data_IF_346373868447
#
_entry.id   IF_346373868447
#
_cell.length_a   1.000
_cell.length_b   1.000
_cell.length_c   1.000
_cell.angle_alpha   90.00
_cell.angle_beta   90.00
_cell.angle_gamma   90.00
#
_symmetry.space_group_name_H-M   'P 1'
#
loop_
_entity.id
_entity.type
_entity.pdbx_description
1 polymer ?
#
# COMPACT_ATOMS: atom_id res chain seq x y z
N UNK A 1 -61.94 31.47 58.45
CA UNK A 1 -62.77 32.03 57.50
C UNK A 1 -61.63 33.58 57.57
N UNK A 2 -60.96 33.61 56.85
CA UNK A 2 -60.19 34.80 55.98
C UNK A 2 -60.20 35.13 54.76
N UNK A 3 -60.19 35.35 53.39
CA UNK A 3 -59.92 35.79 52.10
C UNK A 3 -58.98 36.63 52.26
N UNK A 4 -57.83 36.45 51.81
CA UNK A 4 -56.77 37.99 51.26
C UNK A 4 -56.41 37.59 49.51
N UNK A 5 -56.59 38.66 49.31
CA UNK A 5 -56.45 38.73 47.87
C UNK A 5 -54.98 39.04 47.39
N UNK A 6 -54.66 38.30 45.95
CA UNK A 6 -53.40 38.90 45.71
C UNK A 6 -53.37 39.54 44.58
N UNK A 7 -52.43 40.88 44.24
CA UNK A 7 -52.46 41.85 43.98
C UNK A 7 -51.12 41.53 42.92
N UNK A 8 -51.56 41.37 41.42
CA UNK A 8 -51.24 40.88 40.38
C UNK A 8 -49.95 42.22 40.40
N UNK A 9 -48.34 42.09 40.15
CA UNK A 9 -47.30 43.21 39.60
C UNK A 9 -46.90 42.65 38.61
N UNK A 10 -47.33 43.17 37.27
CA UNK A 10 -46.73 43.11 35.94
C UNK A 10 -45.41 43.70 36.30
N UNK A 11 -44.17 42.83 36.60
CA UNK A 11 -42.71 42.95 36.06
C UNK A 11 -42.55 42.95 33.94
N UNK A 12 -42.13 44.08 34.22
CA UNK A 12 -41.80 43.81 32.46
C UNK A 12 -40.20 43.96 32.42
N UNK A 13 -39.35 42.96 31.91
CA UNK A 13 -38.09 42.72 31.74
C UNK A 13 -38.14 42.96 30.57
N UNK A 14 -36.54 44.03 30.60
CA UNK A 14 -36.22 44.57 28.99
C UNK A 14 -35.10 43.31 28.86
N UNK A 15 -34.87 42.76 28.05
CA UNK A 15 -33.89 41.57 27.34
C UNK A 15 -32.90 42.56 26.90
N UNK A 16 -31.70 43.34 27.39
CA UNK A 16 -31.02 43.34 26.52
C UNK A 16 -29.77 42.46 26.21
N UNK A 17 -30.05 41.89 24.43
CA UNK A 17 -29.15 40.90 24.07
C UNK A 17 -27.74 41.55 23.82
N UNK A 18 -26.86 41.38 24.70
CA UNK A 18 -25.59 41.25 23.71
C UNK A 18 -25.20 40.10 23.59
N UNK A 19 -25.07 40.69 22.13
CA UNK A 19 -24.37 38.84 21.06
C UNK A 19 -23.45 38.68 21.06
N UNK A 20 -22.67 37.56 21.88
CA UNK A 20 -21.65 37.09 22.37
C UNK A 20 -21.90 36.12 20.54
N UNK A 21 -20.67 36.56 19.91
CA UNK A 21 -20.69 35.56 18.30
C UNK A 21 -19.68 34.82 19.18
N UNK A 22 -20.21 33.16 19.49
CA UNK A 22 -19.67 32.19 20.02
C UNK A 22 -19.58 31.27 18.99
N UNK A 23 -18.22 31.29 18.10
CA UNK A 23 -17.86 30.04 17.27
C UNK A 23 -18.10 28.98 17.74
N UNK A 24 -19.69 28.86 16.83
CA UNK A 24 -20.18 27.31 16.34
C UNK A 24 -19.06 26.68 16.74
N UNK A 25 -19.27 25.49 16.68
CA UNK A 25 -18.31 23.79 16.44
C UNK A 25 -18.24 23.94 15.14
N UNK A 26 -17.16 24.01 14.70
CA UNK A 26 -16.67 23.54 13.76
C UNK A 26 -16.90 22.30 12.99
N UNK A 27 -18.09 22.47 11.75
CA UNK A 27 -18.84 21.58 11.46
C UNK A 27 -17.33 20.58 10.78
N UNK A 28 -17.10 19.90 11.70
CA UNK A 28 -16.63 17.97 10.77
C UNK A 28 -17.48 17.87 9.84
N UNK A 29 -17.96 18.31 8.65
CA UNK A 29 -18.30 17.95 7.62
C UNK A 29 -17.99 16.45 7.13
N UNK A 30 -18.75 15.76 6.67
CA UNK A 30 -18.15 14.67 6.06
C UNK A 30 -17.78 15.14 4.83
N UNK A 31 -17.01 14.74 3.79
CA UNK A 31 -16.64 15.24 2.71
C UNK A 31 -17.96 15.57 1.75
N UNK A 32 -17.87 16.91 0.69
CA UNK A 32 -18.85 16.69 -0.18
C UNK A 32 -18.79 15.92 -1.12
N UNK A 33 -19.75 15.54 -2.04
CA UNK A 33 -19.16 14.21 -2.64
C UNK A 33 -18.92 15.26 -4.11
N UNK A 34 -19.02 16.33 -4.37
CA UNK A 34 -18.16 17.16 -5.41
C UNK A 34 -16.88 17.84 -4.84
N UNK A 35 -16.00 17.04 -4.79
CA UNK A 35 -14.95 17.08 -4.15
C UNK A 35 -13.82 16.25 -4.17
N UNK A 36 -14.16 14.79 -4.79
CA UNK A 36 -13.73 13.93 -5.14
C UNK A 36 -13.32 13.42 -5.77
N UNK A 37 -11.70 12.81 -6.24
CA UNK A 37 -11.60 12.62 -7.63
C UNK A 37 -11.75 11.25 -8.29
N UNK A 38 -12.92 10.45 -7.42
CA UNK A 38 -13.20 9.00 -7.30
C UNK A 38 -14.52 9.45 -7.18
N UNK A 39 -15.47 8.45 -8.02
CA UNK A 39 -17.13 8.30 -7.30
C UNK A 39 -17.34 8.28 -6.34
N UNK A 40 -17.90 9.57 -5.06
CA UNK A 40 -17.81 9.45 -3.94
C UNK A 40 -18.84 8.13 -3.46
N UNK A 41 -20.04 8.36 -4.50
CA UNK A 41 -20.90 6.89 -4.75
C UNK A 41 -20.81 5.52 -4.28
N UNK A 42 -19.35 5.43 -5.04
CA UNK A 42 -18.50 4.12 -4.60
C UNK A 42 -17.48 4.13 -3.73
N UNK A 43 -17.46 4.85 -3.07
CA UNK A 43 -16.68 4.68 -1.86
C UNK A 43 -17.48 4.44 -0.82
N UNK A 44 -17.48 2.99 -0.41
CA UNK A 44 -18.04 2.33 0.84
C UNK A 44 -17.21 2.09 2.52
N UNK A 45 -18.02 2.28 3.35
CA UNK A 45 -17.94 2.10 4.91
C UNK A 45 -17.30 0.80 4.78
N UNK A 46 -16.10 0.47 5.13
CA UNK A 46 -15.31 -0.63 5.68
C UNK A 46 -16.16 -1.33 7.03
N UNK A 47 -16.82 -0.31 7.77
CA UNK A 47 -17.44 -0.43 9.31
C UNK A 47 -16.56 -0.20 10.43
N UNK A 48 -15.22 -0.24 10.57
CA UNK A 48 -14.13 0.05 11.56
C UNK A 48 -14.23 1.34 11.70
N UNK A 49 -14.30 2.52 10.65
CA UNK A 49 -14.35 3.49 11.24
C UNK A 49 -12.79 4.49 11.05
N UNK A 50 -12.22 5.91 10.69
CA UNK A 50 -11.51 5.99 11.27
C UNK A 50 -10.22 5.86 12.03
N UNK A 51 -9.60 5.40 12.04
CA UNK A 51 -8.38 4.72 12.96
C UNK A 51 -9.02 3.39 13.81
N UNK A 52 -10.04 2.86 13.29
CA UNK A 52 -11.10 1.39 13.68
C UNK A 52 -9.74 0.40 13.71
N UNK A 53 -8.99 0.28 12.21
CA UNK A 53 -7.95 -0.37 12.04
C UNK A 53 -6.81 0.58 12.61
N UNK A 54 -6.17 0.37 13.87
CA UNK A 54 -4.78 1.04 14.02
C UNK A 54 -3.75 1.29 13.39
N UNK A 55 -2.97 1.84 12.66
CA UNK A 55 -2.04 1.91 12.08
C UNK A 55 -1.08 2.25 13.07
N UNK A 56 0.42 1.37 12.48
CA UNK A 56 1.45 1.86 13.52
C UNK A 56 2.33 3.02 13.26
N UNK A 57 3.44 3.41 14.41
CA UNK A 57 4.24 4.43 14.07
C UNK A 57 5.92 4.16 14.42
N UNK A 58 6.36 3.64 14.33
CA UNK A 58 7.62 3.46 14.49
C UNK A 58 7.86 1.83 15.48
N UNK A 59 7.22 0.92 14.94
CA UNK A 59 7.44 -0.22 16.04
C UNK A 59 8.46 -1.16 16.43
N UNK A 60 8.48 -1.31 17.43
CA UNK A 60 9.68 -2.03 17.96
C UNK A 60 10.50 -3.29 16.83
N UNK A 61 11.38 -3.48 16.05
CA UNK A 61 11.60 -3.90 15.27
C UNK A 61 12.92 -5.20 16.20
N UNK A 62 13.08 -6.33 15.61
CA UNK A 62 14.09 -7.52 16.12
C UNK A 62 14.35 -7.84 15.15
N UNK A 63 15.85 -8.33 15.24
CA UNK A 63 16.67 -9.40 14.43
C UNK A 63 16.15 -10.48 14.23
N UNK A 64 16.03 -10.94 12.53
CA UNK A 64 15.77 -12.29 12.07
C UNK A 64 15.91 -13.20 13.02
N UNK A 65 17.28 -13.58 13.45
CA UNK A 65 17.32 -14.59 14.45
C UNK A 65 16.27 -14.48 15.66
N UNK A 66 15.67 -13.33 15.90
CA UNK A 66 14.83 -13.55 17.04
C UNK A 66 13.10 -13.50 16.62
N UNK A 67 12.79 -13.82 15.36
CA UNK A 67 11.67 -13.76 14.78
C UNK A 67 10.94 -15.58 14.72
N UNK A 68 11.24 -15.94 15.49
CA UNK A 68 10.38 -17.23 15.93
C UNK A 68 9.09 -17.39 15.64
N UNK A 69 8.72 -16.01 15.46
CA UNK A 69 6.87 -16.60 15.05
C UNK A 69 6.90 -16.34 13.69
N UNK A 70 7.69 -16.66 12.71
CA UNK A 70 7.67 -16.40 11.09
C UNK A 70 8.24 -18.04 10.63
N UNK A 71 7.49 -18.85 10.12
CA UNK A 71 7.74 -19.77 8.67
C UNK A 71 8.27 -19.61 7.62
N UNK A 72 9.17 -19.71 7.00
CA UNK A 72 10.13 -19.68 5.61
C UNK A 72 9.07 -19.14 4.74
N UNK A 73 7.47 -19.48 4.93
CA UNK A 73 6.66 -19.64 3.97
C UNK A 73 5.95 -18.27 4.31
N UNK A 74 5.91 -17.90 5.23
CA UNK A 74 5.63 -16.38 5.64
C UNK A 74 5.79 -15.49 4.96
N UNK A 75 4.64 -14.65 4.36
CA UNK A 75 4.85 -13.74 3.48
C UNK A 75 5.09 -12.33 4.16
N UNK A 76 6.35 -11.50 3.43
CA UNK A 76 6.79 -10.54 4.31
C UNK A 76 6.35 -9.22 2.70
N UNK A 77 6.53 -7.69 3.67
CA UNK A 77 6.79 -7.03 2.63
C UNK A 77 8.29 -6.63 2.80
N UNK A 78 9.04 -6.45 2.11
CA UNK A 78 10.50 -6.28 2.30
C UNK A 78 10.93 -4.72 2.11
N UNK A 79 11.85 -3.89 1.98
CA UNK A 79 12.09 -3.31 1.94
C UNK A 79 13.34 -2.98 2.33
N UNK A 80 14.38 -1.74 1.45
CA UNK A 80 15.97 -1.32 1.57
C UNK A 80 15.99 0.60 2.35
N UNK A 81 16.21 0.55 3.21
CA UNK A 81 15.86 2.06 4.16
C UNK A 81 17.37 2.73 4.08
N UNK A 82 18.30 3.10 3.87
CA UNK A 82 19.75 3.69 4.03
C UNK A 82 20.48 2.58 4.62
N UNK A 83 20.42 1.60 3.19
CA UNK A 83 21.14 -0.20 2.99
C UNK A 83 20.91 -0.50 4.36
N UNK A 84 19.86 -0.35 5.18
CA UNK A 84 19.56 -1.40 6.05
C UNK A 84 18.02 -2.39 5.48
N UNK A 85 17.96 -3.45 5.64
CA UNK A 85 17.07 -4.13 5.17
C UNK A 85 15.85 -4.53 6.46
N UNK A 86 14.74 -3.87 6.08
CA UNK A 86 13.90 -4.43 7.08
C UNK A 86 12.39 -5.21 6.06
N UNK A 87 11.92 -5.83 7.18
CA UNK A 87 10.74 -6.85 7.09
C UNK A 87 9.31 -6.65 7.36
N UNK A 88 8.46 -6.39 7.06
CA UNK A 88 7.24 -6.44 7.39
C UNK A 88 6.35 -7.58 7.41
N UNK A 89 6.18 -8.38 8.13
CA UNK A 89 5.41 -9.47 8.27
C UNK A 89 3.77 -9.41 7.60
N UNK A 90 3.18 -9.97 6.67
CA UNK A 90 1.42 -9.67 6.32
C UNK A 90 0.59 -9.98 7.93
N UNK A 91 0.90 -10.92 8.72
CA UNK A 91 0.41 -11.32 10.06
C UNK A 91 0.24 -9.61 10.79
N UNK A 92 1.24 -9.02 10.92
CA UNK A 92 1.07 -7.81 11.40
C UNK A 92 0.30 -6.44 10.17
N UNK A 93 0.54 -6.46 9.37
CA UNK A 93 -0.30 -5.88 8.24
C UNK A 93 -1.47 -6.15 7.90
N UNK A 94 -2.30 -7.43 7.94
CA UNK A 94 -3.09 -8.07 8.33
C UNK A 94 -4.26 -7.27 9.15
N UNK A 95 -4.17 -6.51 10.80
CA UNK A 95 -4.24 -6.28 11.47
C UNK A 95 -4.32 -4.69 11.98
N UNK A 96 -3.26 -4.20 10.97
CA UNK A 96 -2.89 -2.49 10.54
C UNK A 96 -2.73 -2.13 9.92
N UNK A 97 -2.87 -2.40 8.40
CA UNK A 97 -2.74 -2.44 7.46
C UNK A 97 -1.62 -1.38 6.67
N UNK A 98 -1.00 -0.38 7.90
CA UNK A 98 -0.06 0.79 7.65
C UNK A 98 1.05 0.82 8.84
N UNK A 99 1.66 0.68 8.64
CA UNK A 99 3.30 0.96 9.40
C UNK A 99 3.95 2.25 9.09
N UNK A 100 3.54 3.01 9.62
CA UNK A 100 4.64 4.75 9.11
C UNK A 100 5.88 4.20 10.06
N UNK A 101 7.23 4.14 9.74
CA UNK A 101 8.22 3.84 9.90
C UNK A 101 9.28 5.14 9.41
N UNK A 102 10.58 4.86 10.04
CA UNK A 102 12.15 5.86 9.84
C UNK A 102 13.03 4.59 10.14
N UNK A 103 13.90 4.56 9.17
CA UNK A 103 15.16 4.44 9.56
C UNK A 103 16.31 5.83 9.14
N UNK A 104 17.14 6.16 10.22
CA UNK A 104 18.04 7.54 9.94
C UNK A 104 17.18 8.50 9.99
N UNK A 105 17.23 9.20 8.56
CA UNK A 105 16.92 10.63 7.80
C UNK A 105 15.53 10.20 7.29
N UNK A 106 15.67 9.05 6.36
CA UNK A 106 14.51 8.22 5.87
C UNK A 106 13.14 8.07 6.30
N UNK A 107 12.20 8.42 5.57
CA UNK A 107 10.42 8.61 6.60
C UNK A 107 10.37 7.77 5.41
N UNK A 108 9.27 6.78 6.08
CA UNK A 108 8.14 5.87 5.19
C UNK A 108 6.97 5.25 5.36
N UNK A 109 6.20 4.76 4.78
CA UNK A 109 5.04 4.20 5.15
C UNK A 109 4.82 2.85 4.19
N UNK A 110 4.85 1.29 4.74
CA UNK A 110 4.37 0.39 4.52
C UNK A 110 2.62 0.48 4.29
N UNK A 111 1.86 0.18 3.29
CA UNK A 111 0.83 0.29 3.46
C UNK A 111 0.19 -0.78 2.71
N UNK A 112 -0.60 -1.99 3.22
CA UNK A 112 -1.06 -3.07 2.53
C UNK A 112 -2.51 -2.85 2.85
N UNK A 113 -3.03 -3.36 1.48
CA UNK A 113 -4.22 -3.86 2.02
C UNK A 113 -4.53 -5.33 1.82
N UNK A 114 -5.09 -6.31 2.99
CA UNK A 114 -5.36 -7.33 2.98
C UNK A 114 -6.45 -7.97 1.57
N UNK A 115 -7.50 -6.84 1.54
CA UNK A 115 -8.53 -7.29 0.58
C UNK A 115 -8.13 -7.64 -1.02
N UNK A 116 -6.98 -7.08 -1.35
CA UNK A 116 -6.86 -6.83 -2.79
C UNK A 116 -5.19 -7.35 -2.88
N UNK A 117 -4.51 -7.55 -1.29
CA UNK A 117 -3.31 -8.23 -1.77
C UNK A 117 -2.39 -7.39 -1.96
N UNK A 118 -3.00 -5.87 -2.38
CA UNK A 118 -1.48 -4.72 -2.69
C UNK A 118 -0.59 -4.46 -1.33
N UNK A 119 0.55 -4.61 -1.84
CA UNK A 119 1.31 -3.50 -0.60
C UNK A 119 2.25 -2.51 -1.24
N UNK A 120 2.21 -1.35 -0.59
CA UNK A 120 2.98 -0.04 -0.92
C UNK A 120 4.22 0.28 -0.17
N UNK A 121 5.27 1.14 -0.46
CA UNK A 121 5.70 1.76 0.21
C UNK A 121 5.97 3.46 -0.27
N UNK A 122 5.71 4.39 0.14
CA UNK A 122 5.62 5.58 0.41
C UNK A 122 6.18 6.41 0.98
N UNK A 123 6.64 7.19 0.45
CA UNK A 123 7.92 8.70 0.91
C UNK A 123 6.55 9.71 2.22
N UNK A 124 6.92 9.50 3.44
CA UNK A 124 6.26 10.46 4.19
C UNK A 124 6.74 11.55 4.57
N UNK A 125 8.16 12.18 3.48
CA UNK A 125 8.21 13.73 3.52
C UNK A 125 7.13 14.10 2.30
N UNK A 126 6.23 14.78 2.78
CA UNK A 126 5.63 15.68 1.56
C UNK A 126 5.67 17.49 1.99
N UNK A 127 6.04 18.00 0.77
CA UNK A 127 6.44 19.49 1.35
C UNK A 127 7.57 20.04 2.32
N UNK A 128 8.33 18.63 2.94
CA UNK A 128 9.14 19.05 3.44
C UNK A 128 8.58 19.18 4.96
N UNK A 129 7.24 18.16 5.05
CA UNK A 129 6.73 17.95 6.24
C UNK A 129 6.08 16.52 6.16
N UNK A 130 7.16 15.96 7.77
CA UNK A 130 7.08 14.68 7.66
C UNK A 130 5.31 14.02 8.20
N UNK A 131 4.40 13.51 7.59
CA UNK A 131 3.01 12.96 7.57
C UNK A 131 3.33 11.67 7.87
N UNK A 132 2.23 11.69 8.66
CA UNK A 132 1.86 10.18 9.12
C UNK A 132 0.18 9.54 8.65
N UNK A 133 0.45 8.48 7.96
CA UNK A 133 -1.29 8.03 7.18
C UNK A 133 -1.90 7.19 8.65
N UNK A 134 -3.11 7.47 7.98
CA UNK A 134 -3.52 5.78 9.26
C UNK A 134 -5.11 5.75 8.11
N UNK A 135 -5.50 4.36 8.69
CA UNK A 135 -6.69 3.80 8.12
C UNK A 135 -8.27 4.50 8.06
N UNK A 136 -8.49 5.26 6.93
CA UNK A 136 -9.85 5.83 6.83
C UNK A 136 -10.92 5.39 7.12
N UNK A 137 -10.94 3.92 7.10
CA UNK A 137 -12.19 3.09 7.48
C UNK A 137 -13.13 2.78 5.88
N UNK A 138 -12.69 4.13 4.91
CA UNK A 138 -12.88 3.44 3.84
C UNK A 138 -12.28 2.83 2.72
N UNK A 139 -13.29 2.57 1.89
CA UNK A 139 -13.01 1.52 0.49
C UNK A 139 -13.29 2.13 -1.22
N UNK A 140 -12.41 2.07 -1.96
CA UNK A 140 -13.00 2.01 -3.45
C UNK A 140 -12.38 0.88 -4.02
N UNK A 141 -13.38 0.06 -4.70
CA UNK A 141 -13.30 -1.15 -5.52
C UNK A 141 -12.34 -2.07 -4.69
N UNK A 142 -13.10 -2.59 -3.32
CA UNK A 142 -11.88 -3.27 -2.08
C UNK A 142 -11.13 -2.78 -1.67
N UNK A 143 -10.36 -1.78 -2.02
CA UNK A 143 -9.25 -1.21 -2.06
C UNK A 143 -9.16 -0.04 -0.81
N UNK A 144 -8.15 0.12 0.03
CA UNK A 144 -7.64 0.78 1.46
C UNK A 144 -7.82 2.43 0.47
N UNK A 145 -8.98 3.20 1.12
CA UNK A 145 -8.43 4.82 1.24
C UNK A 145 -7.59 5.02 2.59
N UNK A 146 -6.30 5.69 2.24
CA UNK A 146 -5.69 5.89 3.42
C UNK A 146 -6.06 7.19 3.95
N UNK A 147 -5.63 7.96 4.68
CA UNK A 147 -5.50 9.51 5.14
C UNK A 147 -4.70 9.73 5.85
N UNK A 148 -4.01 10.96 5.87
CA UNK A 148 -2.91 11.56 5.95
C UNK A 148 -3.28 12.52 7.34
N UNK A 149 -2.80 12.52 8.76
CA UNK A 149 -3.39 13.08 9.71
C UNK A 149 -2.80 14.30 9.81
N UNK A 150 -1.99 14.78 8.90
CA UNK A 150 -1.42 16.19 9.09
C UNK A 150 -2.48 17.55 8.64
N UNK A 151 -3.28 16.79 7.22
CA UNK A 151 -3.76 17.47 6.22
C UNK A 151 -5.82 16.91 6.37
N UNK A 152 -5.88 15.94 7.13
CA UNK A 152 -7.05 15.10 6.61
C UNK A 152 -7.16 14.99 5.17
N UNK A 153 -6.55 14.95 4.33
CA UNK A 153 -6.79 14.30 2.89
C UNK A 153 -6.94 13.06 2.75
N UNK A 154 -7.35 12.37 2.14
CA UNK A 154 -7.29 11.05 1.47
C UNK A 154 -6.98 10.47 -0.03
N UNK A 155 -6.42 9.55 0.30
CA UNK A 155 -5.44 8.52 -0.54
C UNK A 155 -6.09 7.32 -0.90
N UNK A 156 -5.97 7.61 -2.06
CA UNK A 156 -6.42 6.15 -2.65
C UNK A 156 -5.33 5.33 -3.09
N UNK A 157 -4.95 3.89 -2.34
CA UNK A 157 -4.16 3.04 -2.74
C UNK A 157 -3.46 2.82 -3.68
N UNK A 158 -4.22 2.19 -4.31
CA UNK A 158 -3.98 1.77 -5.71
C UNK A 158 -3.86 2.62 -7.14
N UNK A 159 -4.13 4.21 -6.57
CA UNK A 159 -4.15 5.25 -7.41
C UNK A 159 -2.74 5.89 -7.14
N UNK A 160 -2.01 5.62 -5.82
CA UNK A 160 -0.92 5.83 -5.68
C UNK A 160 -1.19 7.63 -5.49
N UNK A 161 -2.68 8.40 -5.09
CA UNK A 161 -2.74 9.63 -5.38
C UNK A 161 -4.10 9.93 -4.11
N UNK A 162 -4.06 11.34 -4.06
CA UNK A 162 -4.35 11.81 -3.03
C UNK A 162 -6.02 12.40 -3.47
N UNK A 163 -7.00 11.71 -3.57
CA UNK A 163 -8.41 11.75 -3.93
C UNK A 163 -9.49 12.79 -3.21
N UNK A 164 -8.73 13.24 -2.51
CA UNK A 164 -9.54 14.52 -1.17
C UNK A 164 -8.89 14.69 -0.84
N UNK A 165 -9.13 16.47 -0.17
CA UNK A 165 -8.90 17.08 0.57
C UNK A 165 -7.67 17.74 -0.18
N UNK A 166 -6.68 18.65 0.94
CA UNK A 166 -5.56 19.57 0.57
C UNK A 166 -4.88 18.90 -0.52
N UNK A 167 -4.31 17.84 -0.38
CA UNK A 167 -3.72 17.49 -1.19
C UNK A 167 -4.15 16.55 -2.60
N UNK A 168 -5.62 16.82 -2.98
CA UNK A 168 -6.08 16.48 -3.95
C UNK A 168 -5.33 16.52 -5.32
N UNK A 169 -5.31 15.51 -6.27
CA UNK A 169 -4.40 15.05 -7.36
C UNK A 169 -3.01 14.82 -6.85
N UNK A 170 -2.36 15.08 -5.93
CA UNK A 170 -0.96 14.29 -5.61
C UNK A 170 -0.74 13.02 -5.93
N UNK A 171 -0.01 13.13 -6.08
CA UNK A 171 1.01 12.01 -6.15
C UNK A 171 1.77 10.93 -4.93
N UNK A 172 1.66 10.38 -4.91
CA UNK A 172 2.52 9.29 -3.79
C UNK A 172 3.80 9.37 -4.48
N UNK A 173 5.17 9.67 -3.64
CA UNK A 173 5.94 9.61 -4.09
C UNK A 173 6.64 7.75 -3.86
N UNK A 174 6.80 6.82 -4.67
CA UNK A 174 6.59 5.84 -4.14
C UNK A 174 8.50 5.08 -4.19
N UNK A 175 8.52 4.54 -3.17
CA UNK A 175 10.18 3.49 -2.32
C UNK A 175 9.90 2.22 -3.21
N UNK A 176 11.47 1.59 -3.58
CA UNK A 176 11.14 0.40 -3.66
C UNK A 176 10.72 -0.63 -2.88
N UNK A 177 9.86 -1.61 -3.41
CA UNK A 177 9.29 -2.70 -2.07
C UNK A 177 9.06 -3.94 -2.46
N UNK A 178 9.48 -5.35 -1.70
CA UNK A 178 9.27 -6.59 -1.98
C UNK A 178 8.56 -7.16 -1.72
N UNK A 179 7.17 -8.01 -2.48
CA UNK A 179 6.53 -9.05 -1.27
C UNK A 179 7.71 -10.33 -2.06
N UNK A 180 7.67 -10.98 -0.95
CA UNK A 180 8.47 -12.47 -0.77
C UNK A 180 8.16 -12.96 0.13
N UNK A 181 8.63 -13.92 0.37
CA UNK A 181 8.26 -15.44 1.66
C UNK A 181 9.45 -14.70 2.65
N UNK A 182 9.53 -15.32 3.81
CA UNK A 182 10.72 -15.07 4.85
C UNK A 182 11.68 -15.77 4.51
N UNK A 183 11.56 -16.99 4.60
CA UNK A 183 12.60 -17.32 3.62
C UNK A 183 13.88 -17.22 2.44
N UNK A 184 12.96 -16.79 1.99
CA UNK A 184 13.50 -16.41 1.14
C UNK A 184 14.22 -14.66 1.22
N UNK A 185 13.62 -13.65 1.52
CA UNK A 185 14.08 -12.90 2.44
C UNK A 185 15.18 -13.05 3.32
N UNK A 186 15.25 -13.24 4.33
CA UNK A 186 16.17 -13.95 5.30
C UNK A 186 17.79 -14.69 4.75
N UNK A 187 17.49 -15.10 3.39
CA UNK A 187 18.53 -15.85 2.78
C UNK A 187 19.12 -14.40 2.32
N UNK A 188 18.86 -13.74 2.11
CA UNK A 188 19.14 -12.61 1.39
C UNK A 188 19.74 -11.75 1.90
N UNK A 189 19.10 -11.29 3.02
CA UNK A 189 19.44 -10.35 4.09
C UNK A 189 19.23 -11.23 5.66
N UNK A 190 20.17 -11.75 5.44
CA UNK A 190 20.21 -12.70 7.12
C UNK A 190 20.15 -11.53 8.14
N UNK A 191 20.90 -10.04 8.29
CA UNK A 191 20.84 -8.97 9.40
C UNK A 191 19.86 -8.47 9.14
N UNK A 192 18.55 -8.49 8.47
CA UNK A 192 17.11 -7.51 8.50
C UNK A 192 16.71 -7.86 9.61
N UNK A 193 16.09 -6.42 10.02
CA UNK A 193 15.08 -6.43 11.19
C UNK A 193 14.27 -6.72 10.79
N UNK A 194 13.08 -7.28 11.57
CA UNK A 194 11.25 -7.48 11.07
C UNK A 194 10.47 -6.74 12.37
N UNK A 195 9.64 -6.69 11.87
CA UNK A 195 8.59 -5.63 13.23
C UNK A 195 8.07 -6.88 13.89
N UNK A 196 8.61 -6.35 15.51
CA UNK A 196 8.15 -7.36 16.64
C UNK A 196 6.53 -7.22 16.58
N UNK A 197 6.12 -8.59 17.11
CA UNK A 197 4.41 -8.74 17.64
C UNK A 197 4.41 -8.34 18.55
N UNK A 198 5.53 -7.33 19.45
CA UNK A 198 4.82 -6.27 20.88
C UNK A 198 4.91 -5.34 20.15
N UNK A 199 3.24 -4.58 19.69
CA UNK A 199 3.42 -4.03 18.92
C UNK A 199 2.83 -2.72 20.31
N UNK A 200 2.70 -3.17 21.06
CA UNK A 200 2.03 -2.51 22.12
C UNK A 200 0.26 -2.31 21.92
N UNK A 201 -0.07 -2.93 21.26
CA UNK A 201 -1.54 -3.33 20.86
C UNK A 201 -1.86 -5.48 20.81
N UNK A 202 -2.84 -5.21 21.42
CA UNK A 202 -3.20 -6.63 21.55
C UNK A 202 -3.71 -6.83 20.41
N UNK A 203 -3.50 -8.12 19.80
CA UNK A 203 -3.91 -8.61 18.33
C UNK A 203 -3.72 -10.14 18.47
N UNK A 204 -4.51 -11.14 18.21
CA UNK A 204 -4.36 -12.23 17.76
C UNK A 204 -3.61 -12.48 16.28
N UNK A 205 -2.23 -12.05 16.45
CA UNK A 205 -1.41 -12.58 15.11
C UNK A 205 -1.41 -13.40 15.02
N UNK A 206 -1.63 -14.26 13.06
CA UNK A 206 -1.69 -15.47 13.11
C UNK A 206 -3.47 -15.71 12.77
N UNK A 207 -4.22 -14.73 12.87
CA UNK A 207 -5.80 -15.04 12.61
C UNK A 207 -5.72 -14.11 11.11
N UNK A 208 -6.23 -14.10 10.50
CA UNK A 208 -7.24 -13.72 9.54
C UNK A 208 -8.12 -12.72 10.10
N UNK A 209 -7.79 -11.17 10.04
CA UNK A 209 -9.22 -10.68 10.52
C UNK A 209 -10.23 -10.11 9.66
N UNK A 210 -10.54 -10.48 8.24
CA UNK A 210 -11.41 -10.35 7.61
C UNK A 210 -12.40 -11.07 7.41
N UNK A 211 -12.41 -12.71 7.61
CA UNK A 211 -13.30 -13.61 7.23
C UNK A 211 -12.89 -14.55 8.69
N UNK A 212 -14.07 -14.05 9.01
CA UNK A 212 -14.31 -15.53 10.29
C UNK A 212 -13.97 -16.60 10.07
N UNK A 213 -13.65 -17.57 11.14
CA UNK A 213 -13.06 -19.28 10.94
C UNK A 213 -11.94 -19.19 9.51
N UNK A 214 -11.95 -18.35 8.57
CA UNK A 214 -10.77 -18.52 7.47
C UNK A 214 -9.53 -18.13 7.90
N UNK A 215 -8.41 -18.97 6.69
CA UNK A 215 -6.94 -18.54 6.95
C UNK A 215 -6.72 -17.06 5.80
N UNK A 216 -6.28 -16.12 5.65
CA UNK A 216 -5.49 -15.51 4.46
C UNK A 216 -5.85 -16.39 2.68
N UNK A 217 -5.59 -17.96 3.02
CA UNK A 217 -4.84 -18.53 2.20
C UNK A 217 -6.64 -18.96 1.67
N UNK A 218 -7.56 -19.24 2.45
CA UNK A 218 -8.78 -19.81 2.36
C UNK A 218 -9.54 -18.66 1.24
N UNK A 219 -9.44 -17.11 1.76
CA UNK A 219 -9.62 -16.12 1.24
C UNK A 219 -9.04 -15.92 -0.01
N UNK A 220 -7.99 -16.27 0.09
CA UNK A 220 -7.41 -16.00 -1.43
C UNK A 220 -7.99 -16.85 -2.79
N UNK A 221 -7.97 -18.25 -2.35
CA UNK A 221 -8.56 -19.14 -3.08
C UNK A 221 -10.36 -19.31 -3.64
N UNK A 222 -10.91 -18.68 -2.49
CA UNK A 222 -12.18 -17.76 -2.85
C UNK A 222 -12.40 -17.33 -3.98
N UNK A 223 -13.53 -17.20 -4.43
CA UNK A 223 -14.20 -16.15 -5.50
C UNK A 223 -14.95 -14.84 -5.02
N UNK A 224 -15.48 -15.30 -3.71
CA UNK A 224 -16.59 -13.92 -3.34
C UNK A 224 -15.51 -13.09 -2.60
N UNK A 225 -15.83 -12.23 -3.06
CA UNK A 225 -15.50 -10.27 -2.67
C UNK A 225 -16.16 -9.77 -1.46
N UNK A 226 -15.21 -9.05 -0.04
CA UNK A 226 -15.78 -8.53 0.76
C UNK A 226 -16.69 -7.45 0.63
N UNK A 227 -16.88 -6.50 -0.34
CA UNK A 227 -16.80 -5.12 -0.85
C UNK A 227 -17.21 -5.60 -2.36
N UNK A 228 -18.06 -4.11 -2.81
CA UNK A 228 -18.27 -4.43 -4.42
C UNK A 228 -17.29 -3.58 -4.82
N UNK A 229 -17.09 -4.05 -6.49
CA UNK A 229 -16.53 -2.98 -7.12
C UNK A 229 -16.65 -2.46 -8.48
N UNK A 230 -16.68 -1.85 -9.07
CA UNK A 230 -17.12 -1.34 -10.25
C UNK A 230 -17.01 -1.68 -11.43
N UNK A 231 -15.49 -2.55 -11.69
CA UNK A 231 -15.64 -3.65 -13.17
C UNK A 231 -15.40 -4.66 -12.07
N UNK A 232 -16.18 -5.58 -12.91
CA UNK A 232 -15.67 -7.53 -12.33
C UNK A 232 -15.16 -8.48 -14.10
N UNK A 233 -14.21 -8.51 -13.99
CA UNK A 233 -13.63 -9.18 -15.21
C UNK A 233 -12.90 -10.47 -14.89
N UNK A 234 -13.57 -11.66 -15.60
CA UNK A 234 -13.99 -12.90 -15.56
C UNK A 234 -12.42 -13.35 -16.11
N UNK A 235 -11.58 -12.52 -16.84
CA UNK A 235 -10.17 -12.81 -17.68
C UNK A 235 -9.73 -13.77 -16.91
N UNK A 236 -8.97 -13.77 -15.83
CA UNK A 236 -8.66 -14.54 -14.64
C UNK A 236 -9.25 -14.36 -13.17
N UNK A 237 -9.51 -15.67 -12.90
CA UNK A 237 -9.94 -15.84 -11.23
C UNK A 237 -9.17 -14.75 -10.63
N UNK A 238 -10.59 -14.37 -10.06
CA UNK A 238 -10.66 -12.82 -9.30
C UNK A 238 -9.27 -12.73 -8.41
N UNK A 239 -8.95 -13.57 -7.64
CA UNK A 239 -7.88 -13.24 -6.78
C UNK A 239 -6.47 -14.06 -7.12
N UNK A 240 -6.47 -14.09 -8.63
CA UNK A 240 -4.96 -14.97 -8.99
C UNK A 240 -4.36 -13.84 -8.95
N UNK A 241 -3.18 -13.95 -8.42
CA UNK A 241 -1.96 -12.80 -8.12
C UNK A 241 -1.24 -12.29 -9.48
N UNK A 242 -0.92 -10.92 -9.69
CA UNK A 242 -0.97 -10.29 -10.90
C UNK A 242 0.49 -9.36 -10.14
N UNK A 243 1.63 -9.01 -11.14
CA UNK A 243 2.07 -7.36 -10.88
C UNK A 243 1.43 -6.91 -11.91
N UNK A 244 0.23 -5.71 -11.61
CA UNK A 244 0.20 -4.68 -12.49
C UNK A 244 1.06 -3.87 -12.20
N UNK A 245 1.12 -3.02 -13.31
CA UNK A 245 1.94 -2.16 -13.97
C UNK A 245 1.24 -0.79 -14.82
N UNK A 246 1.20 0.26 -13.99
CA UNK A 246 0.65 1.64 -14.60
C UNK A 246 1.61 2.40 -15.20
N UNK A 247 1.02 3.10 -16.22
CA UNK A 247 1.97 4.24 -16.79
C UNK A 247 1.03 5.42 -17.46
N UNK A 248 0.56 6.42 -16.71
CA UNK A 248 -0.56 7.38 -16.93
C UNK A 248 -1.84 6.62 -17.04
N UNK A 249 -2.56 6.46 -17.94
CA UNK A 249 -3.77 5.59 -18.26
C UNK A 249 -3.62 4.20 -18.93
N UNK A 250 -2.90 3.79 -19.18
CA UNK A 250 -2.02 2.14 -19.49
C UNK A 250 -2.16 1.16 -18.57
N UNK A 251 -2.41 0.28 -18.63
CA UNK A 251 -1.48 -0.78 -17.61
C UNK A 251 -1.16 -2.17 -18.34
N UNK A 252 -0.86 -2.84 -18.03
CA UNK A 252 -0.48 -4.34 -18.01
C UNK A 252 -0.74 -5.30 -16.67
N UNK A 253 -0.98 -6.36 -16.97
CA UNK A 253 -0.64 -7.26 -15.72
C UNK A 253 -0.07 -8.49 -16.76
N UNK A 254 0.95 -8.51 -15.40
CA UNK A 254 1.95 -10.10 -15.93
C UNK A 254 0.98 -11.14 -14.59
N UNK A 255 0.96 -11.71 -15.05
CA UNK A 255 0.69 -13.36 -13.70
C UNK A 255 1.88 -13.85 -13.27
N UNK A 256 1.18 -14.15 -12.10
CA UNK A 256 2.33 -14.46 -11.18
C UNK A 256 2.72 -16.20 -11.37
N UNK A 257 1.70 -16.89 -11.62
CA UNK A 257 1.80 -18.18 -12.30
C UNK A 257 2.63 -18.35 -13.47
N UNK A 258 2.87 -17.56 -14.43
CA UNK A 258 3.67 -17.63 -15.52
C UNK A 258 5.17 -17.64 -15.25
N UNK A 259 5.59 -17.33 -14.27
CA UNK A 259 7.42 -16.93 -14.36
C UNK A 259 7.10 -18.41 -13.54
N UNK A 260 8.52 -18.98 -13.49
CA UNK A 260 8.66 -20.87 -13.20
C UNK A 260 9.21 -20.31 -12.14
N UNK A 261 10.16 -21.34 -11.88
CA UNK A 261 11.34 -21.60 -10.43
C UNK A 261 12.22 -21.16 -10.37
N UNK A 262 13.02 -20.69 -11.96
CA UNK A 262 14.14 -20.28 -12.33
C UNK A 262 13.77 -18.45 -12.26
N UNK A 263 14.83 -17.86 -12.16
CA UNK A 263 14.20 -16.37 -12.17
C UNK A 263 14.42 -16.35 -13.59
N UNK A 264 13.44 -15.34 -14.19
CA UNK A 264 12.77 -15.20 -15.33
C UNK A 264 12.61 -13.01 -15.68
N UNK A 265 13.49 -12.98 -17.00
CA UNK A 265 13.09 -11.41 -17.00
C UNK A 265 12.02 -11.50 -18.17
N UNK A 266 11.16 -10.04 -18.37
CA UNK A 266 10.74 -10.08 -19.16
C UNK A 266 10.85 -8.44 -19.44
N UNK A 267 10.65 -8.12 -21.36
CA UNK A 267 10.51 -6.88 -21.29
C UNK A 267 9.00 -6.62 -22.21
N UNK A 268 8.45 -5.65 -21.82
CA UNK A 268 7.31 -4.67 -22.56
C UNK A 268 7.77 -3.72 -22.98
N UNK A 269 6.45 -2.97 -23.01
CA UNK A 269 6.32 -1.78 -23.77
C UNK A 269 4.64 -0.90 -23.24
N UNK A 270 4.78 0.22 -22.53
CA UNK A 270 3.27 0.53 -21.91
C UNK A 270 3.70 2.35 -22.01
N UNK A 271 2.34 2.27 -23.60
CA UNK A 271 2.44 3.61 -24.50
C UNK A 271 4.02 3.62 -24.75
N UNK A 272 5.06 4.58 -24.61
CA UNK A 272 6.37 4.43 -25.66
C UNK A 272 7.22 4.40 -24.39
N UNK A 273 6.95 3.84 -23.40
CA UNK A 273 8.00 3.72 -22.16
C UNK A 273 8.46 2.24 -22.05
N UNK A 274 9.64 1.50 -22.22
CA UNK A 274 9.78 0.39 -21.95
C UNK A 274 9.95 0.08 -20.40
N UNK A 275 9.42 -1.17 -20.49
CA UNK A 275 9.28 -1.61 -18.58
C UNK A 275 10.38 -3.21 -18.84
N UNK A 276 10.72 -3.57 -17.74
CA UNK A 276 11.79 -4.90 -17.41
C UNK A 276 10.44 -5.10 -16.04
N UNK A 277 10.52 -6.64 -16.41
CA UNK A 277 10.12 -7.41 -15.15
C UNK A 277 10.24 -8.77 -14.77
N UNK A 278 10.75 -8.22 -13.38
CA UNK A 278 11.49 -9.87 -12.61
C UNK A 278 10.78 -11.12 -11.85
N UNK A 279 11.11 -12.43 -12.36
CA UNK A 279 9.95 -13.09 -11.33
C UNK A 279 10.76 -14.08 -11.04
N UNK A 280 10.31 -14.99 -10.09
CA UNK A 280 10.60 -16.06 -9.62
C UNK A 280 9.55 -16.84 -8.55
N UNK A 281 8.69 -17.79 -9.26
CA UNK A 281 7.93 -18.39 -8.60
C UNK A 281 7.93 -19.28 -6.76
N UNK A 282 9.44 -19.99 -7.16
CA UNK A 282 9.95 -20.33 -6.07
C UNK A 282 10.18 -19.40 -4.73
N UNK A 283 10.42 -18.46 -5.34
CA UNK A 283 11.53 -17.29 -4.59
C UNK A 283 10.02 -16.10 -4.21
N UNK A 284 9.05 -16.35 -4.44
CA UNK A 284 8.17 -15.61 -4.03
C UNK A 284 8.10 -14.67 -4.59
N UNK A 285 8.15 -14.02 -6.05
CA UNK A 285 8.69 -12.08 -6.47
C UNK A 285 8.57 -12.60 -7.51
N UNK A 286 7.89 -11.07 -7.74
CA UNK A 286 7.69 -10.11 -8.79
C UNK A 286 8.11 -9.18 -8.40
N UNK A 287 9.10 -8.09 -9.95
CA UNK A 287 8.92 -6.59 -9.24
C UNK A 287 9.01 -6.17 -10.99
N UNK A 288 8.30 -4.65 -10.70
CA UNK A 288 8.95 -4.15 -12.21
C UNK A 288 9.52 -2.95 -12.16
N UNK A 289 10.10 -2.32 -13.27
CA UNK A 289 11.00 -0.98 -13.10
C UNK A 289 10.71 -0.40 -14.61
N UNK A 290 11.10 0.80 -14.89
CA UNK A 290 11.69 1.25 -16.39
C UNK A 290 12.56 0.62 -17.02
N UNK A 291 12.30 0.00 -18.24
CA UNK A 291 13.41 -0.62 -18.77
C UNK A 291 14.62 0.54 -19.26
N UNK A 292 15.17 1.89 -19.15
CA UNK A 292 15.74 2.51 -19.38
C UNK A 292 16.44 2.65 -18.22
N UNK A 293 17.68 3.61 -19.07
CA UNK A 293 18.78 4.62 -18.05
C UNK A 293 19.35 5.43 -18.55
N UNK A 294 19.16 6.87 -18.32
CA UNK A 294 19.80 7.56 -18.87
C UNK A 294 19.20 8.18 -20.26
N UNK A 295 17.82 7.64 -20.56
CA UNK A 295 17.18 7.58 -21.92
C UNK A 295 17.41 6.57 -23.08
N UNK A 296 18.19 5.74 -22.24
CA UNK A 296 18.82 4.51 -23.18
C UNK A 296 17.53 3.10 -22.46
N UNK A 297 17.08 2.48 -23.84
CA UNK A 297 16.49 1.25 -23.45
C UNK A 297 17.60 0.11 -23.24
N UNK A 298 17.43 -0.09 -22.32
CA UNK A 298 18.24 -1.72 -22.06
C UNK A 298 18.01 -2.89 -22.30
N UNK A 299 18.60 -3.91 -22.83
CA UNK A 299 18.05 -5.46 -22.77
C UNK A 299 18.79 -5.85 -21.60
N UNK A 300 17.91 -6.81 -20.92
CA UNK A 300 18.30 -7.85 -20.00
C UNK A 300 18.21 -9.29 -19.84
N UNK A 301 19.16 -9.59 -19.19
CA UNK A 301 19.09 -11.19 -18.54
C UNK A 301 19.11 -11.72 -17.69
N UNK A 302 18.34 -12.23 -17.11
CA UNK A 302 18.41 -12.99 -15.88
C UNK A 302 19.44 -14.13 -15.53
N UNK A 303 19.84 -13.67 -14.22
CA UNK A 303 20.46 -14.73 -13.75
C UNK A 303 19.92 -15.32 -12.79
N UNK A 304 21.02 -16.89 -12.21
CA UNK A 304 20.53 -17.66 -11.54
C UNK A 304 19.85 -17.79 -10.63
N UNK A 305 18.89 -17.78 -9.71
CA UNK A 305 18.12 -17.74 -8.62
C UNK A 305 19.18 -17.64 -6.96
N UNK A 306 20.24 -18.61 -7.61
CA UNK A 306 21.41 -18.53 -6.13
C UNK A 306 22.27 -17.25 -6.27
N UNK A 307 22.29 -16.14 -7.27
CA UNK A 307 22.82 -15.38 -7.18
C UNK A 307 22.09 -13.95 -6.21
N UNK A 308 21.16 -14.29 -5.76
CA UNK A 308 20.00 -13.16 -5.50
C UNK A 308 20.76 -12.70 -4.07
N UNK A 309 20.62 -11.23 -3.78
CA UNK A 309 19.88 -10.44 -4.29
C UNK A 309 19.88 -9.79 -5.69
N UNK A 310 21.06 -11.05 -6.53
CA UNK A 310 21.06 -10.69 -7.73
C UNK A 310 20.05 -11.10 -8.85
N UNK A 311 19.48 -10.41 -9.67
CA UNK A 311 18.87 -10.78 -10.38
C UNK A 311 19.19 -10.80 -12.05
N UNK A 312 19.52 -9.81 -12.28
CA UNK A 312 19.91 -9.57 -13.92
C UNK A 312 21.10 -8.96 -14.21
N UNK A 313 21.57 -8.78 -15.81
CA UNK A 313 22.38 -8.30 -16.20
C UNK A 313 21.82 -7.30 -17.21
N UNK A 314 22.64 -6.19 -17.75
CA UNK A 314 22.04 -5.63 -19.01
C UNK A 314 23.40 -5.59 -19.83
N UNK A 315 22.83 -4.50 -21.05
CA UNK A 315 23.76 -4.70 -22.56
C UNK A 315 24.90 -4.18 -21.98
N UNK A 316 24.53 -2.96 -21.53
CA UNK A 316 25.86 -2.25 -21.04
C UNK A 316 26.99 -3.17 -20.26
N UNK A 317 26.59 -4.34 -19.43
CA UNK A 317 27.64 -5.26 -18.30
C UNK A 317 27.22 -4.83 -17.04
N UNK A 318 26.30 -4.14 -16.92
CA UNK A 318 25.77 -4.01 -15.23
C UNK A 318 25.35 -5.09 -14.53
N UNK A 319 25.32 -5.25 -13.28
CA UNK A 319 24.60 -6.39 -12.68
C UNK A 319 23.51 -5.50 -11.57
N UNK A 320 22.28 -5.92 -11.91
CA UNK A 320 21.12 -5.23 -10.85
C UNK A 320 20.66 -5.95 -9.91
N UNK A 321 20.21 -5.58 -8.61
CA UNK A 321 19.92 -5.97 -7.45
C UNK A 321 18.32 -6.24 -7.60
N UNK A 322 17.86 -6.74 -7.02
CA UNK A 322 16.26 -6.95 -6.85
C UNK A 322 15.63 -5.92 -6.63
N UNK A 323 15.89 -4.61 -6.15
CA UNK A 323 15.74 -3.00 -5.96
C UNK A 323 16.06 -2.06 -7.38
N UNK A 324 16.69 -2.82 -8.32
CA UNK A 324 16.74 -2.16 -9.31
C UNK A 324 17.90 -1.33 -9.46
N UNK A 325 18.72 -1.53 -8.15
CA UNK A 325 20.61 -1.21 -7.81
C UNK A 325 21.30 -1.61 -8.52
N UNK A 326 22.39 -1.04 -9.78
CA UNK A 326 23.37 -1.54 -10.26
C UNK A 326 24.61 -1.43 -9.59
N UNK A 327 24.89 -2.94 -9.27
CA UNK A 327 25.68 -3.05 -7.91
C UNK A 327 27.25 -3.93 -8.31
N UNK A 328 27.20 -4.23 -9.95
CA UNK A 328 28.10 -4.24 -10.56
C UNK A 328 28.44 -3.67 -12.01
N UNK A 329 29.77 -3.13 -12.67
CA UNK A 329 29.73 -2.57 -14.15
C UNK A 329 29.74 -1.43 -14.03
N UNK A 330 29.86 -0.92 -15.56
CA UNK A 330 30.40 0.57 -15.94
C UNK A 330 29.18 1.39 -14.73
N UNK A 331 27.62 1.20 -14.64
CA UNK A 331 26.76 2.25 -14.04
C UNK A 331 26.73 1.78 -12.18
N UNK A 332 27.32 1.52 -12.09
CA UNK A 332 27.29 0.97 -10.27
C UNK A 332 26.84 2.16 -9.71
N UNK A 333 25.77 1.56 -8.90
CA UNK A 333 25.45 2.80 -8.03
C UNK A 333 23.95 3.65 -9.19
N UNK A 334 23.76 3.34 -10.15
CA UNK A 334 22.47 4.00 -10.69
C UNK A 334 21.68 2.97 -10.66
N UNK A 335 20.37 3.64 -10.05
CA UNK A 335 19.13 2.81 -10.45
C UNK A 335 17.84 2.98 -11.43
N UNK A 336 17.60 1.93 -11.44
CA UNK A 336 16.55 2.05 -12.55
C UNK A 336 15.26 2.74 -12.21
N UNK A 337 14.49 3.11 -12.89
CA UNK A 337 12.93 4.30 -12.31
C UNK A 337 11.97 3.69 -11.46
N UNK A 338 11.74 3.64 -10.27
CA UNK A 338 10.61 3.00 -9.58
C UNK A 338 9.26 3.53 -10.55
N UNK A 339 8.45 2.11 -10.60
CA UNK A 339 6.80 2.51 -11.39
C UNK A 339 5.84 2.56 -10.72
N UNK A 340 4.76 2.77 -10.74
CA UNK A 340 3.55 2.43 -10.50
C UNK A 340 3.90 0.41 -10.64
N UNK A 341 4.12 -0.19 -10.06
CA UNK A 341 4.65 -1.89 -10.41
C UNK A 341 4.53 -2.78 -8.87
N UNK A 342 2.70 -3.08 -8.87
CA UNK A 342 3.30 -4.14 -7.42
C UNK A 342 2.09 -4.78 -7.69
N UNK A 343 2.12 -5.74 -6.71
CA UNK A 343 1.43 -7.24 -6.59
C UNK A 343 -0.02 -7.19 -6.21
N UNK A 344 -0.72 -7.26 -6.92
CA UNK A 344 -2.16 -7.31 -6.65
C UNK A 344 -3.23 -8.27 -6.75
N UNK A 345 -4.36 -8.83 -6.38
CA UNK A 345 -5.44 -9.81 -7.12
C UNK A 345 -5.95 -9.05 -8.10
N UNK A 346 -6.01 -9.80 -9.49
CA UNK A 346 -6.64 -9.63 -10.52
C UNK A 346 -8.04 -8.64 -10.56
N UNK A 347 -9.05 -8.89 -9.67
CA UNK A 347 -10.25 -8.24 -9.70
C UNK A 347 -9.74 -6.83 -9.29
N UNK A 348 -9.03 -6.70 -8.51
CA UNK A 348 -8.87 -4.82 -8.08
C UNK A 348 -8.13 -4.49 -8.88
N UNK A 349 -6.87 -4.58 -9.82
CA UNK A 349 -5.92 -4.50 -11.08
C UNK A 349 -7.23 -3.92 -12.07
N UNK A 350 -8.12 -4.70 -12.18
CA UNK A 350 -9.06 -5.24 -13.32
C UNK A 350 -10.00 -4.04 -13.01
N UNK A 351 -10.67 -3.34 -11.51
CA UNK A 351 -11.83 -2.57 -11.40
C UNK A 351 -10.78 -1.14 -11.48
N UNK A 352 -9.64 -1.19 -11.27
CA UNK A 352 -8.73 0.21 -11.46
C UNK A 352 -8.33 0.84 -12.51
N UNK A 353 -8.51 -0.47 -13.39
CA UNK A 353 -8.13 -0.64 -14.50
C UNK A 353 -8.65 -1.52 -15.60
N UNK A 354 -9.98 -0.75 -16.39
CA UNK A 354 -10.86 -1.71 -17.00
C UNK A 354 -10.44 -1.97 -18.34
N UNK A 355 -9.19 -1.52 -19.01
CA UNK A 355 -8.60 -1.45 -20.20
C UNK A 355 -6.97 -2.05 -20.08
N UNK A 356 -6.71 -2.78 -18.50
CA UNK A 356 -5.82 -3.58 -18.64
C UNK A 356 -5.50 -4.80 -19.60
N UNK A 357 -4.18 -4.90 -20.27
CA UNK A 357 -3.57 -6.18 -20.71
C UNK A 357 -3.05 -7.34 -20.11
N UNK A 358 -3.75 -8.58 -20.20
CA UNK A 358 -2.90 -9.29 -19.38
C UNK A 358 -2.05 -9.22 -20.73
N UNK A 359 -0.77 -9.63 -20.45
CA UNK A 359 0.37 -10.13 -21.29
C UNK A 359 0.93 -11.57 -21.04
N UNK A 360 0.89 -12.27 -22.16
CA UNK A 360 1.06 -13.66 -22.49
C UNK A 360 2.39 -13.64 -22.57
N UNK A 361 2.78 -15.11 -22.47
CA UNK A 361 4.35 -15.54 -22.89
C UNK A 361 4.34 -16.56 -23.35
#
# INVERSE_FOLDING_TARGET
MKFSKFLWMSFSLLFCTCGTDDPGPTNTGNPQPSDWLIPYNQVFDGGPGKDGIPALLNPGMIPADDASYLTDEALIIGTMVNGEPRAYPHIVLDWHEIINDQAGDEVYTINYCPLTGTAMNWNRSINGTINTFGVSGLLFNSNLILYDRETDSYWSQMRAESVHGRFISRSAELLPVLETTWGTWKSMYPETMVVSLNTGIDRPYGNYPYVSNQTREDYREASFLIFPITNDDDRLHRKERVLGIRIGEEAQAFRFNDFEVNTIVRTSTIGDQPIVVIGNKSKNFLVGFEGALDGETLTFSALDQNELPHVMTDNRGNTWDIFGKAIEGPDTGARLTVIEAYIGYWFAWAAFNPEIEIVDF
#
